data_IF_585310658764
#
_entry.id   IF_585310658764
#
_cell.length_a   1.000
_cell.length_b   1.000
_cell.length_c   1.000
_cell.angle_alpha   90.00
_cell.angle_beta   90.00
_cell.angle_gamma   90.00
#
_symmetry.space_group_name_H-M   'P 1'
#
loop_
_entity.id
_entity.type
_entity.pdbx_description
1 polymer ?
#
# COMPACT_ATOMS: atom_id res chain seq x y z
N UNK A 1 4.95 -1.81 3.10
CA UNK A 1 4.69 -3.27 2.73
C UNK A 1 6.18 -4.17 1.67
N UNK A 2 5.64 -4.95 1.56
CA UNK A 2 6.90 -5.58 0.43
C UNK A 2 6.09 -5.47 -0.72
N UNK A 3 7.39 -5.67 -1.57
CA UNK A 3 7.12 -4.96 -3.41
C UNK A 3 7.54 -6.38 -4.13
N UNK A 4 7.34 -6.10 -5.15
CA UNK A 4 7.62 -7.38 -6.17
C UNK A 4 9.09 -7.56 -6.08
N UNK A 5 9.90 -6.53 -6.36
CA UNK A 5 11.36 -6.36 -6.53
C UNK A 5 11.94 -6.65 -4.97
N UNK A 6 11.30 -6.77 -3.91
CA UNK A 6 12.09 -7.12 -2.72
C UNK A 6 12.20 -8.96 -2.50
N UNK A 7 11.80 -9.51 -3.20
CA UNK A 7 12.09 -11.04 -3.47
C UNK A 7 12.95 -11.44 -4.88
N UNK A 8 13.43 -13.13 -4.38
CA UNK A 8 14.42 -13.45 -5.46
C UNK A 8 13.93 -14.83 -5.20
N UNK A 9 13.64 -15.36 -7.01
CA UNK A 9 13.71 -15.20 -7.77
C UNK A 9 12.23 -13.35 -7.80
N UNK A 10 12.59 -12.43 -8.58
CA UNK A 10 11.13 -11.52 -8.83
C UNK A 10 9.82 -12.12 -8.81
N UNK A 11 8.67 -11.35 -8.35
CA UNK A 11 7.42 -12.06 -8.30
C UNK A 11 7.53 -12.88 -7.41
N UNK A 12 8.07 -13.72 -6.90
CA UNK A 12 8.10 -15.00 -6.11
C UNK A 12 8.51 -15.06 -4.69
N UNK A 13 6.92 -15.45 -3.83
CA UNK A 13 6.89 -15.31 -2.76
C UNK A 13 6.35 -16.26 -2.24
N UNK A 14 6.54 -17.34 -1.32
CA UNK A 14 5.33 -18.12 -0.36
C UNK A 14 5.88 -18.12 1.00
N UNK A 15 4.85 -18.14 1.72
CA UNK A 15 4.83 -18.17 3.13
C UNK A 15 5.33 -19.88 3.70
N UNK A 16 6.48 -20.06 4.80
CA UNK A 16 6.52 -19.02 5.58
C UNK A 16 7.87 -18.64 4.61
N UNK A 17 8.78 -18.04 4.38
CA UNK A 17 9.36 -17.60 3.78
C UNK A 17 11.05 -16.98 4.87
N UNK A 18 11.94 -17.68 4.62
CA UNK A 18 13.61 -17.24 5.01
C UNK A 18 13.59 -15.72 4.84
N UNK A 19 13.03 -15.62 3.44
CA UNK A 19 13.25 -13.65 3.30
C UNK A 19 12.79 -12.45 4.48
N UNK A 20 11.43 -13.14 5.10
CA UNK A 20 11.19 -12.93 6.08
C UNK A 20 11.81 -12.65 7.05
N UNK A 21 12.29 -13.64 7.52
CA UNK A 21 13.33 -13.62 8.53
C UNK A 21 14.56 -12.91 9.02
N UNK A 22 14.99 -12.53 7.33
CA UNK A 22 16.39 -11.70 7.31
C UNK A 22 15.59 -10.44 7.20
N UNK A 23 14.82 -10.37 6.65
CA UNK A 23 14.30 -8.30 6.18
C UNK A 23 13.47 -7.86 8.04
N UNK A 24 13.36 -9.06 8.46
CA UNK A 24 13.03 -8.49 9.81
C UNK A 24 14.03 -8.13 10.79
N UNK A 25 14.92 -8.92 10.81
CA UNK A 25 16.27 -7.79 11.55
C UNK A 25 16.68 -6.48 10.97
N UNK A 26 16.48 -5.96 9.96
CA UNK A 26 16.79 -4.62 8.99
C UNK A 26 15.34 -4.03 8.96
N UNK A 27 14.16 -3.97 9.23
CA UNK A 27 13.01 -3.65 8.65
C UNK A 27 12.48 -3.09 10.63
N UNK A 28 13.26 -3.73 11.42
CA UNK A 28 12.98 -3.63 13.18
C UNK A 28 13.96 -2.31 13.31
N UNK A 29 14.54 -1.94 13.05
CA UNK A 29 15.52 -1.56 13.03
C UNK A 29 15.54 0.45 12.43
N UNK A 30 14.54 -0.17 11.13
CA UNK A 30 14.48 1.33 10.16
C UNK A 30 12.72 1.61 10.73
N UNK A 31 12.12 0.51 10.94
CA UNK A 31 10.59 1.31 10.47
C UNK A 31 9.73 0.98 12.23
N UNK A 32 10.96 0.47 13.26
CA UNK A 32 10.45 0.53 14.95
C UNK A 32 9.30 -0.13 15.07
N UNK A 33 9.05 -1.27 14.08
CA UNK A 33 7.78 -2.22 14.60
C UNK A 33 7.54 -2.65 15.58
N UNK A 34 6.33 -2.63 16.70
CA UNK A 34 5.86 -2.99 17.97
C UNK A 34 6.06 -4.38 17.68
N UNK A 35 6.25 -5.03 18.62
CA UNK A 35 6.46 -7.19 18.87
C UNK A 35 5.58 -7.70 17.99
N UNK A 36 4.23 -7.39 18.08
CA UNK A 36 3.24 -7.81 17.57
C UNK A 36 3.39 -7.83 15.66
N UNK A 37 3.52 -6.20 15.05
CA UNK A 37 3.57 -6.10 13.84
C UNK A 37 5.14 -6.69 13.34
N UNK A 38 5.77 -7.37 13.83
CA UNK A 38 7.32 -7.43 13.75
C UNK A 38 6.87 -9.42 13.56
N UNK A 39 5.72 -9.90 14.70
CA UNK A 39 5.64 -11.28 14.38
C UNK A 39 4.61 -11.39 13.12
N UNK A 40 3.79 -10.76 13.22
CA UNK A 40 2.83 -10.67 11.56
C UNK A 40 3.77 -10.95 10.06
N UNK A 41 4.70 -9.54 10.43
CA UNK A 41 5.22 -9.30 9.68
C UNK A 41 6.43 -10.72 9.40
N UNK A 42 6.56 -10.89 10.12
CA UNK A 42 8.01 -12.37 10.14
C UNK A 42 6.89 -13.91 9.58
N UNK A 43 5.55 -13.64 9.76
CA UNK A 43 4.59 -15.14 9.73
C UNK A 43 3.86 -14.90 7.94
N UNK A 44 3.92 -13.89 7.40
CA UNK A 44 3.28 -13.94 6.51
C UNK A 44 3.23 -12.15 5.77
N UNK A 45 4.47 -11.51 5.91
CA UNK A 45 4.64 -10.23 4.96
C UNK A 45 3.60 -9.27 5.41
N UNK A 46 2.62 -9.40 6.62
CA UNK A 46 1.74 -8.29 6.53
C UNK A 46 1.73 -7.81 8.16
N UNK A 47 0.88 -6.76 8.15
CA UNK A 47 1.33 -6.07 9.80
C UNK A 47 0.50 -4.90 10.05
N UNK A 48 0.11 -4.51 11.31
CA UNK A 48 -0.99 -3.54 11.67
C UNK A 48 -0.34 -2.93 12.77
N UNK A 49 -0.43 -1.64 13.11
CA UNK A 49 0.56 -0.67 13.83
C UNK A 49 -0.01 0.52 14.49
N UNK A 50 -0.80 0.92 15.57
CA UNK A 50 -0.96 2.28 16.12
C UNK A 50 0.06 3.34 15.54
N UNK A 51 -0.19 4.25 15.17
CA UNK A 51 0.82 5.52 15.04
C UNK A 51 0.57 6.37 15.72
N UNK A 52 -0.29 6.59 15.93
CA UNK A 52 -1.27 7.63 17.01
C UNK A 52 -2.13 6.78 17.09
N UNK A 53 -3.02 7.35 18.47
CA UNK A 53 -4.19 6.75 19.36
C UNK A 53 -4.89 7.42 18.25
N UNK A 54 -5.77 6.17 17.97
CA UNK A 54 -6.84 6.44 16.74
C UNK A 54 -6.41 6.46 15.86
N UNK A 55 -5.26 6.06 15.47
CA UNK A 55 -4.76 5.93 14.24
C UNK A 55 -3.95 4.65 14.01
N UNK A 56 -4.28 3.95 12.65
CA UNK A 56 -3.35 2.48 12.65
C UNK A 56 -2.95 2.79 10.75
N UNK A 57 -2.11 1.96 10.64
CA UNK A 57 -1.48 1.77 9.15
C UNK A 57 -2.12 0.07 9.48
N UNK A 58 -2.38 -0.41 8.41
CA UNK A 58 -2.59 -1.88 8.02
C UNK A 58 -1.65 -1.90 6.95
N UNK A 59 -0.70 -2.84 7.13
CA UNK A 59 0.49 -3.29 5.68
C UNK A 59 -0.03 -4.42 5.21
N UNK A 60 -0.79 -4.59 4.25
CA UNK A 60 -0.54 -6.35 3.31
C UNK A 60 0.19 -6.93 2.66
N UNK A 61 0.43 -8.29 2.15
CA UNK A 61 1.44 -8.31 1.77
C UNK A 61 0.24 -9.19 0.23
N UNK A 62 0.74 -8.15 -0.68
CA UNK A 62 -0.02 -7.82 -2.19
C UNK A 62 0.39 -9.60 -2.89
N UNK A 63 1.84 -9.67 -2.59
CA UNK A 63 2.56 -10.73 -3.40
C UNK A 63 2.08 -11.70 -3.56
N UNK A 64 1.42 -12.00 -2.50
CA UNK A 64 0.64 -13.61 -2.19
C UNK A 64 -0.32 -13.77 -3.79
N UNK A 65 -0.73 -12.83 -4.05
CA UNK A 65 -1.70 -12.49 -4.95
C UNK A 65 -1.38 -12.07 -6.32
N UNK A 66 -0.26 -12.46 -6.88
CA UNK A 66 0.21 -11.60 -7.99
C UNK A 66 0.00 -12.36 -9.13
N UNK A 67 -0.67 -12.68 -10.00
CA UNK A 67 -0.50 -13.60 -11.05
C UNK A 67 0.87 -13.77 -11.84
N UNK A 68 1.77 -13.16 -11.78
CA UNK A 68 3.24 -13.83 -11.67
C UNK A 68 4.22 -14.67 -10.55
N UNK A 69 3.23 -14.34 -9.48
CA UNK A 69 4.09 -15.56 -8.56
C UNK A 69 3.48 -16.87 -8.65
N UNK A 70 4.24 -17.66 -9.24
CA UNK A 70 4.41 -19.34 -9.67
C UNK A 70 4.72 -20.45 -8.18
N UNK A 71 4.57 -19.65 -6.85
CA UNK A 71 5.24 -20.29 -6.37
C UNK A 71 3.34 -20.59 -5.14
N UNK A 72 2.56 -20.07 -5.61
CA UNK A 72 1.22 -20.07 -5.27
C UNK A 72 0.84 -20.59 -6.39
N UNK A 73 -0.03 -21.86 -5.63
CA UNK A 73 -1.00 -22.77 -6.62
C UNK A 73 -2.35 -22.80 -6.22
N UNK A 74 -2.29 -22.38 -4.94
CA UNK A 74 -3.77 -22.50 -4.93
C UNK A 74 -4.88 -20.69 -4.43
N UNK A 75 -5.95 -21.00 -5.01
CA UNK A 75 -6.14 -19.35 -4.47
C UNK A 75 -7.11 -19.21 -3.29
N UNK A 76 -5.90 -19.43 -2.33
CA UNK A 76 -7.13 -19.80 -0.80
C UNK A 76 -7.00 -18.20 -0.74
N UNK A 77 -7.02 -18.54 1.58
CA UNK A 77 -5.82 -17.34 2.50
C UNK A 77 -4.90 -17.71 2.99
N UNK A 78 -3.49 -17.05 1.95
CA UNK A 78 -2.83 -17.34 2.28
C UNK A 78 -1.89 -16.86 3.02
N UNK A 79 -1.42 -17.48 4.03
CA UNK A 79 -0.83 -16.99 5.45
C UNK A 79 -1.67 -16.58 6.16
N UNK A 80 -3.57 -16.98 6.04
CA UNK A 80 -4.54 -16.84 6.38
C UNK A 80 -4.28 -15.25 6.68
N UNK A 81 -4.25 -14.11 5.86
CA UNK A 81 -3.93 -12.95 5.87
C UNK A 81 -5.35 -12.37 5.81
N UNK A 82 -6.06 -12.41 4.51
CA UNK A 82 -7.43 -11.98 5.34
C UNK A 82 -8.31 -12.33 6.60
N UNK A 83 -8.31 -13.97 7.07
CA UNK A 83 -8.79 -13.40 8.16
C UNK A 83 -8.15 -12.45 9.18
N UNK A 84 -6.73 -12.98 9.51
CA UNK A 84 -6.16 -11.86 9.89
C UNK A 84 -6.66 -9.69 9.79
N UNK A 85 -6.53 -9.71 8.50
CA UNK A 85 -7.24 -7.99 7.93
C UNK A 85 -8.72 -7.78 8.61
N UNK A 86 -9.72 -9.21 8.44
CA UNK A 86 -11.20 -8.98 8.86
C UNK A 86 -11.05 -8.20 10.58
N UNK A 87 -10.32 -9.25 10.92
CA UNK A 87 -10.05 -9.75 12.82
C UNK A 87 -9.64 -8.25 13.13
N UNK A 88 -8.64 -7.17 12.37
CA UNK A 88 -7.88 -6.20 12.32
C UNK A 88 -8.94 -5.43 12.17
N UNK A 89 -9.87 -5.27 11.23
CA UNK A 89 -10.84 -4.03 10.84
C UNK A 89 -11.78 -4.08 11.93
N UNK A 90 -12.34 -5.02 12.09
CA UNK A 90 -13.19 -5.12 13.21
C UNK A 90 -12.89 -4.69 14.84
N UNK A 91 -11.74 -4.97 15.10
CA UNK A 91 -11.30 -4.28 16.11
C UNK A 91 -10.81 -3.48 16.38
N UNK A 92 -10.22 -2.10 14.64
CA UNK A 92 -10.36 -0.74 14.75
C UNK A 92 -11.06 -0.09 14.61
N UNK A 93 -12.57 -0.97 14.04
CA UNK A 93 -13.69 -0.10 14.19
C UNK A 93 -14.64 -0.23 15.12
N UNK A 94 -14.73 -1.18 16.26
CA UNK A 94 -14.75 -1.52 17.69
C UNK A 94 -14.59 -0.07 18.41
N UNK A 95 -13.00 0.32 18.08
CA UNK A 95 -12.06 0.83 18.77
C UNK A 95 -12.50 2.50 18.28
N UNK A 96 -13.26 2.41 17.42
CA UNK A 96 -13.46 3.70 16.77
C UNK A 96 -12.11 4.62 16.11
N UNK A 97 -11.12 3.82 15.50
CA UNK A 97 -10.10 4.05 14.40
C UNK A 97 -9.66 4.16 13.55
N UNK A 98 -9.14 5.42 12.51
CA UNK A 98 -9.11 5.42 11.25
C UNK A 98 -7.90 4.72 11.05
N UNK A 99 -8.19 4.05 9.94
CA UNK A 99 -7.29 2.69 8.86
C UNK A 99 -6.83 3.84 7.83
N UNK A 100 -5.15 3.71 7.82
CA UNK A 100 -4.40 4.26 6.36
C UNK A 100 -4.29 2.73 6.46
N UNK A 101 -4.82 2.33 4.94
CA UNK A 101 -4.09 0.99 4.45
C UNK A 101 -3.10 1.08 3.34
N UNK A 102 -1.82 -0.05 3.19
CA UNK A 102 -0.81 0.32 2.10
C UNK A 102 -0.45 -1.36 1.45
N UNK A 103 -0.36 -1.22 0.36
CA UNK A 103 0.15 -2.26 -0.19
C UNK A 103 0.38 -2.31 -1.55
N UNK A 104 1.48 -3.01 -1.87
CA UNK A 104 2.04 -3.10 -3.24
C UNK A 104 1.63 -2.59 -4.44
N UNK A 105 0.77 -4.50 -5.08
CA UNK A 105 -0.23 -4.67 -6.03
C UNK A 105 -1.73 -4.09 -5.62
N UNK A 106 -2.22 -3.00 -6.25
CA UNK A 106 -3.48 -3.33 -6.02
C UNK A 106 -4.54 -4.05 -6.51
N UNK A 107 -5.64 -4.11 -6.17
CA UNK A 107 -6.54 -5.37 -6.22
C UNK A 107 -7.18 -5.20 -7.40
N UNK A 108 -7.43 -3.80 -8.70
CA UNK A 108 -7.89 -3.53 -9.48
C UNK A 108 -6.78 -3.52 -10.77
N UNK A 109 -5.57 -4.14 -10.28
CA UNK A 109 -4.73 -4.32 -11.40
C UNK A 109 -4.55 -5.39 -12.28
N UNK A 110 -4.53 -4.97 -13.32
CA UNK A 110 -4.22 -6.58 -14.23
C UNK A 110 -3.34 -7.53 -13.79
N UNK A 111 -2.82 -7.70 -12.62
CA UNK A 111 -1.84 -8.51 -11.99
C UNK A 111 -1.76 -8.79 -10.95
N UNK A 112 -2.82 -8.80 -10.34
CA UNK A 112 -3.62 -8.87 -9.03
C UNK A 112 -4.99 -10.45 -9.50
N UNK A 113 -4.66 -11.17 -9.01
CA UNK A 113 -5.26 -12.19 -8.36
C UNK A 113 -7.03 -12.28 -8.76
N UNK A 114 -7.97 -12.64 -9.53
CA UNK A 114 -9.26 -12.34 -9.30
C UNK A 114 -9.71 -12.86 -7.53
N UNK A 115 -9.45 -13.43 -7.35
CA UNK A 115 -9.72 -14.33 -5.71
C UNK A 115 -8.82 -12.69 -4.75
N UNK A 116 -7.79 -12.44 -5.15
CA UNK A 116 -7.56 -10.79 -4.23
C UNK A 116 -8.10 -9.80 -4.25
N UNK A 117 -8.41 -9.72 -5.63
CA UNK A 117 -9.66 -8.24 -6.10
C UNK A 117 -11.04 -8.69 -5.50
N UNK A 118 -11.49 -9.48 -5.83
CA UNK A 118 -12.77 -10.07 -5.36
C UNK A 118 -13.04 -10.16 -3.84
N UNK A 119 -12.37 -10.69 -2.52
CA UNK A 119 -12.34 -11.25 -1.15
C UNK A 119 -11.87 -9.18 -1.08
N UNK A 120 -10.71 -8.81 -1.60
CA UNK A 120 -10.36 -7.37 -0.79
C UNK A 120 -11.36 -6.20 -1.46
N UNK A 121 -12.65 -6.42 -2.22
CA UNK A 121 -13.64 -5.36 -2.36
C UNK A 121 -14.46 -5.90 -1.69
N UNK A 122 -15.27 -6.66 -0.92
CA UNK A 122 -16.22 -7.41 0.15
C UNK A 122 -15.26 -6.48 1.55
N UNK A 123 -14.36 -6.55 1.65
CA UNK A 123 -13.52 -5.96 2.77
C UNK A 123 -13.66 -4.09 2.63
N UNK A 124 -13.26 -4.07 1.30
CA UNK A 124 -13.64 -2.22 1.66
C UNK A 124 -15.07 -2.22 1.30
N UNK A 125 -15.78 -2.33 0.95
CA UNK A 125 -17.32 -2.06 1.05
C UNK A 125 -17.75 -2.53 2.38
N UNK A 126 -17.49 -3.32 3.58
CA UNK A 126 -17.73 -3.62 5.02
C UNK A 126 -16.84 -2.48 6.23
N UNK A 127 -15.52 -2.17 5.91
CA UNK A 127 -15.23 -1.76 6.43
C UNK A 127 -14.88 0.00 5.69
N UNK A 128 -15.87 0.79 4.95
CA UNK A 128 -15.61 1.58 4.18
C UNK A 128 -15.66 2.99 5.00
N UNK A 129 -16.34 2.89 6.31
CA UNK A 129 -16.44 4.09 7.68
C UNK A 129 -15.17 4.04 8.35
N UNK A 130 -14.61 2.59 8.24
CA UNK A 130 -12.97 2.50 9.11
C UNK A 130 -11.83 2.73 7.93
N UNK A 131 -11.50 2.30 6.95
CA UNK A 131 -10.48 2.40 6.25
C UNK A 131 -10.86 3.92 5.24
N UNK A 132 -10.04 4.90 6.05
CA UNK A 132 -10.26 6.04 5.16
C UNK A 132 -9.50 6.12 4.04
N UNK A 133 -8.38 5.89 3.91
CA UNK A 133 -7.21 5.64 3.19
C UNK A 133 -6.62 4.60 2.19
N UNK A 134 -6.40 4.48 0.79
CA UNK A 134 -5.47 3.90 0.77
C UNK A 134 -4.71 3.43 -0.33
N UNK A 135 -3.09 2.95 -0.23
CA UNK A 135 -1.84 3.75 -0.82
C UNK A 135 -1.39 2.41 -1.26
N UNK A 136 -0.86 2.57 -2.75
CA UNK A 136 -0.49 1.34 -3.60
C UNK A 136 0.83 2.05 -4.53
N UNK A 137 1.58 0.85 -4.53
CA UNK A 137 2.76 1.07 -5.73
C UNK A 137 2.45 0.07 -7.07
N UNK A 138 3.91 -0.29 -7.59
CA UNK A 138 3.66 -1.49 -8.40
C UNK A 138 3.94 -1.02 -9.96
N UNK A 139 2.74 -0.52 -10.71
CA UNK A 139 2.10 0.34 -11.44
C UNK A 139 3.84 1.79 -12.10
N UNK A 140 4.24 2.32 -10.92
CA UNK A 140 5.50 3.44 -11.28
C UNK A 140 3.82 4.38 -12.38
N UNK A 141 2.62 4.72 -11.84
CA UNK A 141 1.78 5.53 -12.66
C UNK A 141 1.34 6.27 -11.49
N UNK A 142 1.59 7.47 -11.07
CA UNK A 142 0.25 8.66 -10.48
C UNK A 142 -0.66 8.75 -11.16
N UNK A 143 -1.61 8.39 -10.21
CA UNK A 143 -2.71 8.22 -10.22
C UNK A 143 -3.74 7.81 -8.96
N UNK A 144 -5.33 7.29 -9.53
CA UNK A 144 -6.25 7.12 -8.45
C UNK A 144 -7.14 5.97 -9.02
N UNK A 145 -7.72 5.13 -8.04
CA UNK A 145 -8.37 4.43 -8.57
C UNK A 145 -9.95 4.17 -7.61
N UNK A 146 -11.43 4.23 -7.66
CA UNK A 146 -12.77 4.20 -7.02
C UNK A 146 -13.10 2.54 -7.08
N UNK A 147 -13.84 2.77 -5.97
CA UNK A 147 -14.75 1.23 -5.67
C UNK A 147 -15.97 1.97 -5.86
N UNK A 148 -16.82 1.49 -6.56
CA UNK A 148 -18.29 1.84 -6.74
C UNK A 148 -19.20 0.69 -6.43
N UNK A 149 -20.72 0.58 -5.94
CA UNK A 149 -21.44 -0.12 -5.62
C UNK A 149 -22.54 0.16 -7.36
N UNK A 150 -23.03 -0.97 -7.11
CA UNK A 150 -24.45 -1.61 -8.35
C UNK A 150 -24.87 0.04 -8.91
N UNK A 151 -24.87 0.89 -8.25
CA UNK A 151 -25.62 1.99 -8.55
C UNK A 151 -24.52 3.29 -8.85
N UNK A 152 -23.14 2.97 -9.06
CA UNK A 152 -22.03 3.92 -9.10
C UNK A 152 -21.88 5.04 -8.08
N UNK A 153 -22.37 4.37 -6.95
CA UNK A 153 -21.92 5.56 -5.68
C UNK A 153 -20.91 5.11 -5.16
N UNK A 154 -19.47 6.01 -5.22
CA UNK A 154 -18.24 5.65 -4.69
C UNK A 154 -18.81 5.58 -3.41
N UNK A 155 -18.41 4.25 -2.70
CA UNK A 155 -17.79 4.11 -1.59
C UNK A 155 -16.24 3.57 -0.88
N UNK A 156 -15.37 3.50 -1.50
CA UNK A 156 -13.82 3.75 -1.41
C UNK A 156 -13.05 3.85 -2.29
N UNK A 157 -11.72 4.34 -2.43
CA UNK A 157 -10.96 4.76 -3.47
C UNK A 157 -9.19 4.62 -3.01
N UNK A 158 -8.49 4.63 -3.70
CA UNK A 158 -7.24 4.40 -3.68
C UNK A 158 -6.28 5.16 -4.22
N UNK A 159 -5.02 5.60 -3.66
CA UNK A 159 -4.05 6.11 -4.57
C UNK A 159 -3.00 5.28 -4.60
N UNK A 160 -2.18 5.37 -6.13
CA UNK A 160 -1.27 4.25 -6.82
C UNK A 160 -0.31 5.47 -7.03
N UNK A 161 0.68 5.36 -5.92
CA UNK A 161 2.06 6.61 -6.29
C UNK A 161 2.99 5.98 -7.21
N UNK A 162 3.85 7.06 -8.14
CA UNK A 162 4.64 6.86 -9.02
C UNK A 162 5.49 6.27 -8.10
N UNK A 163 7.21 6.09 -9.13
CA UNK A 163 8.01 5.22 -8.38
C UNK A 163 9.23 6.34 -8.35
N UNK A 164 9.92 5.87 -7.39
CA UNK A 164 11.65 6.51 -7.44
C UNK A 164 12.57 5.66 -8.45
N UNK A 165 11.99 4.78 -9.36
CA UNK A 165 13.07 4.49 -10.18
C UNK A 165 12.45 5.00 -11.35
N UNK A 166 13.65 5.41 -12.32
CA UNK A 166 13.63 6.05 -13.65
C UNK A 166 13.46 4.97 -14.98
N UNK A 167 12.61 3.96 -14.63
CA UNK A 167 12.11 3.38 -15.73
C UNK A 167 11.13 3.63 -16.52
N UNK A 168 11.90 4.46 -17.71
CA UNK A 168 11.27 5.37 -18.41
C UNK A 168 10.35 6.34 -18.51
N UNK A 169 10.38 6.75 -17.02
CA UNK A 169 9.95 7.88 -16.65
C UNK A 169 10.47 8.28 -15.42
N UNK A 170 10.04 9.87 -15.01
CA UNK A 170 11.15 10.54 -14.04
C UNK A 170 10.34 10.32 -12.56
N UNK A 171 11.51 10.17 -11.64
CA UNK A 171 11.54 9.17 -10.69
C UNK A 171 10.51 10.73 -9.89
N UNK A 172 9.98 9.95 -9.11
CA UNK A 172 8.40 10.63 -8.71
C UNK A 172 7.88 10.23 -7.05
N UNK A 173 7.23 11.24 -6.38
CA UNK A 173 6.93 11.12 -5.07
C UNK A 173 6.10 11.76 -5.00
N UNK A 174 4.78 11.82 -3.82
CA UNK A 174 3.80 12.52 -3.57
C UNK A 174 4.24 13.12 -1.66
N UNK A 175 3.85 14.22 -1.36
CA UNK A 175 4.05 14.33 0.19
C UNK A 175 2.18 14.79 0.26
N UNK A 176 1.65 14.35 1.47
CA UNK A 176 0.65 14.74 1.59
C UNK A 176 0.26 15.84 2.91
N UNK A 177 -0.59 16.35 2.43
CA UNK A 177 -0.62 17.44 4.05
C UNK A 177 -2.26 16.80 4.77
N UNK A 178 -1.85 16.92 5.83
CA UNK A 178 -3.47 16.03 6.28
C UNK A 178 -3.62 16.70 7.82
N UNK A 179 -4.97 16.78 7.95
CA UNK A 179 -5.65 16.99 9.42
C UNK A 179 -5.25 16.50 10.56
N UNK A 180 -4.33 17.04 11.47
CA UNK A 180 -3.94 15.96 12.50
C UNK A 180 -5.02 15.83 14.00
N UNK A 181 -6.16 15.98 13.55
CA UNK A 181 -7.49 16.01 14.48
C UNK A 181 -7.92 14.93 13.55
N UNK A 182 -8.59 15.31 12.76
CA UNK A 182 -9.62 14.26 12.09
C UNK A 182 -8.86 13.47 10.97
N UNK A 183 -7.97 13.40 10.72
CA UNK A 183 -6.98 12.58 10.00
C UNK A 183 -6.75 12.40 8.61
N UNK A 184 -8.07 13.86 8.20
CA UNK A 184 -8.11 13.78 6.62
C UNK A 184 -6.89 13.63 5.98
N UNK A 185 -6.81 13.64 4.60
CA UNK A 185 -5.51 13.98 3.48
C UNK A 185 -6.20 15.51 3.29
N UNK A 186 -5.44 16.73 3.32
CA UNK A 186 -5.99 18.05 2.68
C UNK A 186 -5.93 18.56 1.40
N UNK A 187 -4.96 18.13 0.85
CA UNK A 187 -3.98 18.01 0.14
C UNK A 187 -3.02 17.34 -0.44
N UNK A 188 -2.14 17.03 -1.43
CA UNK A 188 -0.82 16.05 -1.99
C UNK A 188 0.27 17.43 -3.11
N UNK A 189 0.57 17.41 -2.75
CA UNK A 189 1.53 17.51 -3.99
C UNK A 189 2.46 16.66 -4.51
N UNK A 190 2.81 16.34 -5.79
CA UNK A 190 4.07 15.65 -6.71
C UNK A 190 4.84 15.92 -6.82
N UNK A 191 5.96 15.73 -6.96
CA UNK A 191 7.22 15.94 -6.71
C UNK A 191 7.60 15.02 -7.76
N UNK A 192 8.97 15.23 -8.86
CA UNK A 192 9.60 14.36 -10.02
C UNK A 192 11.02 15.17 -9.48
N UNK A 193 12.14 14.38 -10.12
CA UNK A 193 13.16 14.58 -10.66
C UNK A 193 13.55 14.94 -12.10
N UNK A 194 13.74 15.94 -12.56
CA UNK A 194 14.08 16.61 -13.46
C UNK A 194 15.41 15.79 -13.73
N UNK A 195 15.27 15.12 -14.14
CA UNK A 195 16.92 14.50 -15.13
C UNK A 195 17.42 15.22 -15.89
N UNK A 196 17.07 15.79 -17.15
CA UNK A 196 17.41 16.46 -17.68
C UNK A 196 18.35 17.88 -17.04
N UNK A 197 17.85 18.37 -15.71
CA UNK A 197 18.54 19.26 -15.19
C UNK A 197 19.82 18.51 -14.40
N UNK A 198 19.14 17.74 -13.31
CA UNK A 198 20.50 16.76 -12.62
C UNK A 198 21.27 16.26 -13.51
N UNK A 199 21.22 15.77 -14.57
CA UNK A 199 22.48 15.85 -15.52
C UNK A 199 23.22 16.45 -15.91
N UNK A 200 22.51 17.56 -16.57
CA UNK A 200 23.49 18.51 -16.67
C UNK A 200 23.96 19.47 -16.24
N UNK A 201 23.57 19.68 -14.32
CA UNK A 201 24.39 20.11 -13.54
C UNK A 201 24.95 19.01 -12.32
N UNK A 202 24.68 17.86 -12.76
CA UNK A 202 25.25 16.66 -11.74
C UNK A 202 24.70 17.67 -10.42
N UNK A 203 23.48 17.65 -10.19
CA UNK A 203 22.98 18.28 -9.00
C UNK A 203 21.54 17.56 -9.34
N UNK A 204 20.99 16.61 -8.04
CA UNK A 204 19.35 16.57 -8.03
C UNK A 204 18.42 18.02 -8.00
N UNK A 205 17.76 17.99 -9.31
CA UNK A 205 17.00 18.91 -9.24
C UNK A 205 15.59 18.29 -8.90
N UNK A 206 14.56 18.71 -8.15
CA UNK A 206 13.12 18.25 -8.26
C UNK A 206 12.37 19.35 -7.90
N UNK A 207 11.29 19.29 -9.23
CA UNK A 207 10.13 20.04 -9.59
C UNK A 207 9.15 19.70 -8.65
N UNK A 208 8.16 20.66 -8.28
CA UNK A 208 6.95 20.25 -7.84
C UNK A 208 5.92 20.18 -9.45
N UNK A 209 4.84 19.24 -9.78
CA UNK A 209 4.80 18.95 -10.80
C UNK A 209 3.76 19.49 -10.75
N UNK A 210 2.46 19.78 -9.70
CA UNK A 210 1.27 19.70 -9.36
C UNK A 210 1.22 19.44 -7.77
N UNK A 211 0.03 20.39 -7.04
CA UNK A 211 -0.95 19.79 -5.96
C UNK A 211 -2.30 19.45 -6.36
N UNK A 212 -3.00 18.90 -5.43
CA UNK A 212 -4.03 18.21 -6.44
C UNK A 212 -5.40 19.15 -6.29
N UNK A 213 -5.47 20.33 -5.39
CA UNK A 213 -6.54 21.22 -4.58
C UNK A 213 -6.49 22.15 -5.90
N UNK A 214 -5.36 22.81 -6.25
CA UNK A 214 -5.41 23.54 -7.72
C UNK A 214 -5.81 22.74 -8.95
N UNK A 215 -5.50 21.27 -9.14
CA UNK A 215 -5.22 20.57 -10.50
C UNK A 215 -6.37 20.11 -10.59
N UNK A 216 -7.65 19.66 -9.40
CA UNK A 216 -8.64 18.82 -9.30
C UNK A 216 -9.69 20.18 -9.00
N UNK A 217 -9.80 21.29 -8.04
CA UNK A 217 -10.58 22.15 -7.40
C UNK A 217 -10.12 21.48 -5.96
#
# INVERSE_FOLDING_TARGET
CLGNHDTFPIDQLAPPSIFSRFLMKYLNETWKLDKNALKTLAYGGYYTQLIQPKWRIVAINSLYYDNHNKLIKETIDIANQFKWLNDTLLEAKKNNEVVYFIGHIAPKMGEATDYFTKNFKEIMKEYNDTIKYQFWGHEHKDRFFVYQDAHNNTYSFGFVGGSLVSDHKYPNFRVYKYDPKTKDILDFYHYRVNLTETIKTNKISIDQSYNASHTYG
#
